data_IF_529522520899
#
_entry.id   IF_529522520899
#
_cell.length_a   1.000
_cell.length_b   1.000
_cell.length_c   1.000
_cell.angle_alpha   90.00
_cell.angle_beta   90.00
_cell.angle_gamma   90.00
#
_symmetry.space_group_name_H-M   'P 1'
#
loop_
_entity.id
_entity.type
_entity.pdbx_description
1 polymer ?
#
# COMPACT_ATOMS: atom_id res chain seq x y z
N UNK A 1 -37.98 15.00 7.83
CA UNK A 1 -37.58 15.03 6.77
C UNK A 1 -38.39 14.11 5.83
N UNK A 2 -37.85 13.99 4.70
CA UNK A 2 -38.51 13.18 3.33
C UNK A 2 -37.75 11.77 3.72
N UNK A 3 -38.53 10.41 3.62
CA UNK A 3 -37.84 9.42 3.62
C UNK A 3 -37.03 8.80 2.75
N UNK A 4 -36.09 8.35 2.73
CA UNK A 4 -34.77 7.86 2.18
C UNK A 4 -34.79 7.19 1.09
N UNK A 5 -34.91 7.40 -0.02
CA UNK A 5 -35.25 6.36 -0.97
C UNK A 5 -34.03 5.08 -0.99
N UNK A 6 -34.62 3.71 -1.37
CA UNK A 6 -33.85 2.99 -1.83
C UNK A 6 -32.34 3.33 -1.96
N UNK A 7 -32.73 3.82 -3.66
CA UNK A 7 -31.56 3.88 -4.47
C UNK A 7 -30.43 4.73 -3.93
N UNK A 8 -30.57 6.07 -3.34
CA UNK A 8 -30.11 7.12 -2.65
C UNK A 8 -29.55 6.53 -1.22
N UNK A 9 -30.36 5.69 -0.74
CA UNK A 9 -29.27 4.73 0.30
C UNK A 9 -28.00 4.41 -0.23
N UNK A 10 -28.75 3.19 -1.18
CA UNK A 10 -27.48 2.15 -1.78
C UNK A 10 -26.54 3.02 -2.07
N UNK A 11 -26.33 4.09 -2.89
CA UNK A 11 -25.20 5.48 -3.10
C UNK A 11 -24.58 5.82 -2.07
N UNK A 12 -25.44 6.44 -1.34
CA UNK A 12 -24.84 7.18 -0.39
C UNK A 12 -23.87 6.09 0.68
N UNK A 13 -24.48 4.62 1.14
CA UNK A 13 -23.59 3.78 1.64
C UNK A 13 -22.53 2.79 0.76
N UNK A 14 -22.53 2.72 -0.37
CA UNK A 14 -21.39 2.40 -0.95
C UNK A 14 -20.15 3.56 -0.94
N UNK A 15 -20.86 4.96 -1.01
CA UNK A 15 -19.70 5.82 -1.19
C UNK A 15 -18.75 6.05 0.33
N UNK A 16 -19.78 5.99 1.06
CA UNK A 16 -19.00 6.32 2.88
C UNK A 16 -18.07 5.22 3.20
N UNK A 17 -18.57 3.76 2.90
CA UNK A 17 -17.99 2.63 2.92
C UNK A 17 -16.32 3.15 2.03
N UNK A 18 -16.29 3.28 0.74
CA UNK A 18 -15.48 3.19 -0.13
C UNK A 18 -14.55 4.92 -0.03
N UNK A 19 -14.89 5.49 0.88
CA UNK A 19 -14.21 6.48 1.37
C UNK A 19 -13.34 6.30 2.42
N UNK A 20 -14.05 5.39 3.59
CA UNK A 20 -13.12 5.24 4.56
C UNK A 20 -12.99 3.78 4.21
N UNK A 21 -11.84 3.09 3.75
CA UNK A 21 -12.33 1.58 3.53
C UNK A 21 -11.44 0.94 5.12
N UNK A 22 -11.53 -0.46 5.29
CA UNK A 22 -11.40 -1.29 6.12
C UNK A 22 -11.97 -0.86 8.01
N UNK A 23 -12.67 0.22 7.34
CA UNK A 23 -13.12 0.91 8.63
C UNK A 23 -14.54 0.35 9.21
N UNK A 24 -14.55 -0.05 10.40
CA UNK A 24 -16.21 -0.58 10.75
C UNK A 24 -17.19 0.19 11.13
N UNK A 25 -18.48 0.17 10.23
CA UNK A 25 -19.22 0.68 10.67
C UNK A 25 -20.36 -0.43 10.89
N UNK A 26 -20.90 -0.21 11.91
CA UNK A 26 -22.05 -0.62 12.75
C UNK A 26 -23.31 -0.04 12.22
N UNK A 27 -24.26 -1.15 11.85
CA UNK A 27 -24.87 -1.04 11.00
C UNK A 27 -26.37 -0.01 11.97
N UNK A 28 -26.31 0.23 13.29
CA UNK A 28 -26.94 1.41 13.68
C UNK A 28 -26.08 2.61 13.11
N UNK A 29 -25.60 2.94 13.01
CA UNK A 29 -24.62 4.48 12.30
C UNK A 29 -25.90 4.70 11.15
N UNK A 30 -25.72 3.73 9.77
CA UNK A 30 -26.74 3.73 8.80
C UNK A 30 -28.08 3.91 9.27
N UNK A 31 -28.39 3.12 10.58
CA UNK A 31 -30.30 3.51 10.74
C UNK A 31 -30.41 4.88 11.14
N UNK A 32 -29.42 5.47 12.10
CA UNK A 32 -29.52 6.39 12.31
C UNK A 32 -29.50 7.63 11.30
N UNK A 33 -28.44 7.72 10.28
CA UNK A 33 -28.18 8.28 9.06
C UNK A 33 -29.66 8.29 8.04
N UNK A 34 -29.97 7.30 7.79
CA UNK A 34 -31.28 7.14 7.44
C UNK A 34 -32.63 7.37 7.39
N UNK A 35 -32.54 7.07 8.85
CA UNK A 35 -33.83 6.49 9.70
C UNK A 35 -34.35 5.01 9.32
N UNK A 36 -34.03 4.53 9.18
CA UNK A 36 -34.17 3.23 8.77
C UNK A 36 -34.25 1.62 9.11
N UNK A 37 -35.03 0.62 9.27
CA UNK A 37 -34.86 -0.14 10.13
C UNK A 37 -33.57 -1.42 9.51
N UNK A 38 -32.78 -1.61 10.71
CA UNK A 38 -31.70 -2.46 10.32
C UNK A 38 -31.73 -3.68 9.51
N UNK A 39 -32.66 -4.54 9.18
CA UNK A 39 -33.32 -5.57 8.18
C UNK A 39 -33.19 -4.95 6.94
N UNK A 40 -33.56 -3.85 6.84
CA UNK A 40 -33.78 -2.80 5.08
C UNK A 40 -32.39 -2.64 5.09
N UNK A 41 -31.45 -2.15 5.77
CA UNK A 41 -30.18 -1.70 5.70
C UNK A 41 -29.44 -2.78 5.44
N UNK A 42 -29.54 -4.04 5.84
CA UNK A 42 -28.64 -5.34 5.53
C UNK A 42 -29.59 -6.10 4.39
N UNK A 43 -30.38 -6.20 4.29
CA UNK A 43 -31.22 -6.20 2.40
C UNK A 43 -30.19 -5.29 1.54
N UNK A 44 -29.89 -3.90 1.87
CA UNK A 44 -29.17 -2.87 1.17
C UNK A 44 -28.12 -3.14 1.05
N UNK A 45 -27.26 -3.89 2.16
CA UNK A 45 -26.05 -4.72 2.38
C UNK A 45 -25.97 -5.53 1.09
N UNK A 46 -26.43 -6.47 1.13
CA UNK A 46 -26.37 -7.47 0.07
C UNK A 46 -26.50 -6.91 -1.30
N UNK A 47 -26.75 -6.14 -1.48
CA UNK A 47 -27.51 -5.48 -3.00
C UNK A 47 -25.75 -4.84 -2.68
N UNK A 48 -25.22 -4.05 -2.25
CA UNK A 48 -23.91 -3.40 -2.34
C UNK A 48 -22.95 -4.28 -2.41
N UNK A 49 -23.00 -5.64 -1.47
CA UNK A 49 -21.89 -6.34 -1.97
C UNK A 49 -21.59 -7.55 -3.13
N UNK A 50 -23.45 -7.73 -3.58
CA UNK A 50 -22.84 -8.06 -4.92
C UNK A 50 -22.38 -7.55 -5.99
N UNK A 51 -23.06 -5.96 -6.39
CA UNK A 51 -22.35 -5.65 -7.23
C UNK A 51 -20.83 -4.90 -6.90
N UNK A 52 -20.49 -4.63 -5.99
CA UNK A 52 -18.84 -4.23 -5.86
C UNK A 52 -17.97 -5.98 -6.28
N UNK A 53 -18.55 -7.17 -5.68
CA UNK A 53 -17.61 -8.04 -5.85
C UNK A 53 -18.16 -8.87 -7.38
N UNK A 54 -19.11 -8.14 -8.29
CA UNK A 54 -19.81 -8.35 -9.63
C UNK A 54 -18.17 -8.14 -10.20
N UNK A 55 -18.24 -6.80 -10.10
CA UNK A 55 -17.49 -5.94 -11.11
C UNK A 55 -15.95 -6.23 -10.83
N UNK A 56 -15.88 -6.47 -9.11
CA UNK A 56 -14.70 -6.97 -9.14
C UNK A 56 -14.00 -5.67 -8.22
N UNK A 57 -14.72 -4.13 -7.92
CA UNK A 57 -14.76 -3.37 -7.23
C UNK A 57 -13.99 -3.51 -5.79
N UNK A 58 -13.85 -4.65 -5.18
CA UNK A 58 -13.68 -4.53 -3.52
C UNK A 58 -14.68 -5.64 -3.18
N UNK A 59 -14.56 -5.61 -2.24
CA UNK A 59 -15.33 -6.69 -1.28
C UNK A 59 -16.06 -6.45 0.48
N UNK A 60 -17.71 -6.35 0.59
CA UNK A 60 -18.11 -5.92 2.00
C UNK A 60 -17.39 -7.52 2.53
N UNK A 61 -16.84 -6.77 3.88
CA UNK A 61 -16.76 -8.02 5.09
C UNK A 61 -17.89 -7.80 5.90
N UNK A 62 -18.67 -8.84 6.55
CA UNK A 62 -19.56 -8.82 7.60
C UNK A 62 -18.42 -9.08 8.80
N UNK A 63 -19.09 -8.35 10.05
CA UNK A 63 -18.82 -9.03 11.42
C UNK A 63 -19.77 -9.35 12.40
N UNK A 64 -19.87 -10.51 12.87
CA UNK A 64 -21.13 -10.68 13.48
C UNK A 64 -20.79 -9.94 15.10
N UNK A 65 -22.03 -10.12 16.09
CA UNK A 65 -21.92 -9.93 16.96
C UNK A 65 -22.10 -8.08 17.44
N UNK A 66 -22.48 -7.58 18.99
CA UNK A 66 -22.34 -6.43 19.54
C UNK A 66 -21.55 -5.82 19.27
N UNK A 67 -20.48 -5.74 19.27
CA UNK A 67 -19.63 -5.30 18.56
C UNK A 67 -19.35 -4.78 16.89
N UNK A 68 -20.02 -5.63 16.19
CA UNK A 68 -20.18 -6.36 14.54
C UNK A 68 -20.73 -4.85 13.99
N UNK A 69 -20.28 -5.43 12.59
CA UNK A 69 -20.51 -4.86 11.63
C UNK A 69 -20.30 -4.52 10.24
N UNK A 70 -20.02 -3.84 9.48
CA UNK A 70 -19.56 -3.75 7.60
C UNK A 70 -18.48 -3.02 7.73
N UNK A 71 -17.77 -3.27 6.91
CA UNK A 71 -16.71 -2.43 6.32
C UNK A 71 -16.31 -2.97 4.67
N UNK A 72 -15.92 -2.06 4.05
CA UNK A 72 -15.42 -2.50 3.18
C UNK A 72 -14.19 -2.72 2.40
N UNK A 73 -13.21 -3.66 1.37
CA UNK A 73 -11.96 -3.94 1.73
C UNK A 73 -12.00 -3.93 0.02
N UNK A 74 -10.99 -2.79 -0.28
CA UNK A 74 -10.36 -2.55 -1.94
C UNK A 74 -9.67 -3.66 -2.20
N UNK A 75 -10.24 -5.23 -2.07
CA UNK A 75 -9.58 -6.49 -2.28
C UNK A 75 -9.86 -6.22 -4.40
N UNK A 76 -8.60 -7.20 -4.88
CA UNK A 76 -8.17 -7.12 -6.27
C UNK A 76 -8.10 -8.44 -6.23
N UNK A 77 -8.63 -8.90 -7.47
CA UNK A 77 -8.54 -10.86 -7.85
C UNK A 77 -7.37 -11.17 -8.12
N UNK A 78 -6.74 -12.03 -8.13
CA UNK A 78 -5.98 -12.42 -9.29
C UNK A 78 -5.76 -11.95 -10.82
N UNK A 79 -6.68 -12.33 -10.67
CA UNK A 79 -6.50 -11.89 -12.52
C UNK A 79 -6.48 -9.95 -12.60
N UNK A 80 -7.17 -9.29 -11.67
CA UNK A 80 -7.10 -7.83 -11.81
C UNK A 80 -5.54 -7.46 -11.72
N UNK A 81 -5.00 -8.25 -10.64
CA UNK A 81 -3.81 -7.37 -9.87
C UNK A 81 -2.77 -8.25 -11.09
N UNK A 82 -2.73 -9.35 -11.58
CA UNK A 82 -1.45 -9.85 -12.68
C UNK A 82 -1.74 -9.02 -14.54
N UNK A 83 -3.57 -8.58 -14.26
CA UNK A 83 -3.10 -7.56 -15.35
C UNK A 83 -2.68 -6.32 -15.29
N UNK A 84 -2.88 -5.81 -14.56
CA UNK A 84 -2.84 -4.21 -13.58
C UNK A 84 -1.15 -4.45 -14.11
N UNK A 85 -0.03 -5.54 -13.15
CA UNK A 85 0.80 -5.66 -13.05
C UNK A 85 1.85 -5.56 -14.61
N UNK A 86 1.23 -6.49 -15.54
CA UNK A 86 1.38 -6.70 -16.85
C UNK A 86 1.74 -5.50 -17.73
N UNK A 87 0.52 -4.41 -17.68
CA UNK A 87 0.38 -3.12 -18.25
C UNK A 87 1.71 -2.30 -17.74
N UNK A 88 2.11 -2.47 -16.16
CA UNK A 88 3.54 -1.52 -15.67
C UNK A 88 4.59 -2.03 -15.87
N UNK A 89 5.01 -3.53 -16.21
CA UNK A 89 5.89 -4.18 -16.80
C UNK A 89 5.85 -3.87 -18.27
N UNK A 90 4.88 -3.67 -18.84
CA UNK A 90 4.96 -3.18 -20.58
C UNK A 90 5.33 -1.80 -20.22
N UNK A 91 4.94 -1.09 -19.55
CA UNK A 91 5.06 0.68 -19.88
C UNK A 91 6.91 0.84 -19.16
N UNK A 92 7.20 -0.10 -18.05
CA UNK A 92 8.52 0.57 -17.51
C UNK A 92 9.55 -0.65 -18.30
N UNK A 93 9.29 -1.26 -19.34
CA UNK A 93 10.32 -1.95 -20.26
C UNK A 93 10.69 -1.00 -21.46
N UNK A 94 9.80 -0.33 -21.81
CA UNK A 94 10.05 0.82 -22.97
C UNK A 94 11.11 1.38 -23.02
N UNK A 95 11.92 1.82 -24.12
CA UNK A 95 13.23 2.09 -24.25
C UNK A 95 13.89 3.10 -24.02
N UNK A 96 12.77 3.92 -24.03
CA UNK A 96 12.63 5.53 -24.07
C UNK A 96 12.55 5.76 -22.29
N UNK A 97 12.54 4.79 -21.42
CA UNK A 97 12.67 5.31 -20.09
C UNK A 97 14.17 4.78 -19.48
N UNK A 98 15.24 3.95 -20.06
CA UNK A 98 16.30 3.73 -19.60
C UNK A 98 17.40 5.24 -19.85
N UNK A 99 17.57 5.63 -18.55
CA UNK A 99 18.45 6.89 -18.34
C UNK A 99 19.87 6.24 -18.26
N UNK A 100 21.09 7.24 -18.97
CA UNK A 100 22.13 6.77 -18.83
C UNK A 100 22.81 6.28 -17.56
N UNK A 101 23.96 5.10 -16.99
CA UNK A 101 24.09 4.88 -16.11
C UNK A 101 23.17 3.62 -15.41
N UNK A 102 22.30 3.36 -16.10
CA UNK A 102 21.65 1.68 -15.75
C UNK A 102 20.05 2.03 -15.14
N UNK A 103 20.01 3.62 -14.95
CA UNK A 103 18.83 3.85 -14.24
C UNK A 103 17.12 4.19 -15.54
N UNK A 104 16.44 3.40 -14.32
CA UNK A 104 14.78 3.34 -15.08
C UNK A 104 14.06 4.76 -14.87
N UNK A 105 13.92 5.31 -15.09
CA UNK A 105 12.72 6.54 -15.25
C UNK A 105 11.66 5.81 -15.48
N UNK A 106 11.20 5.83 -13.65
CA UNK A 106 9.85 6.05 -13.25
C UNK A 106 8.65 6.58 -12.80
N UNK A 107 9.82 7.75 -12.42
CA UNK A 107 8.80 8.94 -11.81
C UNK A 107 7.06 9.37 -12.29
N UNK A 108 7.03 9.38 -13.62
CA UNK A 108 5.55 9.55 -14.09
C UNK A 108 4.61 8.33 -13.77
N UNK A 109 5.59 6.93 -13.64
CA UNK A 109 4.36 5.96 -13.47
C UNK A 109 4.35 6.20 -11.50
N UNK A 110 5.37 6.56 -10.92
CA UNK A 110 5.23 6.93 -9.04
C UNK A 110 4.05 7.77 -8.83
N UNK A 111 3.98 8.76 -9.60
CA UNK A 111 2.94 10.04 -9.47
C UNK A 111 1.85 10.25 -10.34
N UNK A 112 1.38 8.78 -10.72
CA UNK A 112 0.03 8.73 -11.42
C UNK A 112 -0.52 8.18 -10.31
N UNK A 113 -1.84 9.28 -9.69
CA UNK A 113 -2.67 8.68 -8.87
C UNK A 113 -3.24 7.44 -8.81
N UNK A 114 -4.13 7.41 -9.86
CA UNK A 114 -4.89 5.98 -10.29
C UNK A 114 -4.26 4.88 -10.24
N UNK A 115 -2.56 4.86 -11.19
CA UNK A 115 -2.29 3.83 -10.95
C UNK A 115 -1.87 3.03 -9.99
N UNK A 116 -1.24 4.48 -8.92
CA UNK A 116 -0.31 3.97 -7.06
C UNK A 116 -1.55 3.69 -6.20
N UNK A 117 -2.90 4.44 -6.72
CA UNK A 117 -4.20 3.67 -5.69
C UNK A 117 -4.50 2.38 -5.89
N UNK A 118 -4.46 2.01 -7.48
CA UNK A 118 -4.36 0.12 -7.30
C UNK A 118 -3.34 -0.51 -6.94
N UNK A 119 -2.15 0.39 -7.16
CA UNK A 119 -1.36 -0.83 -6.73
C UNK A 119 -1.07 -0.92 -4.88
N UNK A 120 -1.76 0.15 -4.36
CA UNK A 120 -1.98 0.17 -3.09
C UNK A 120 -2.98 -0.87 -2.82
N UNK A 121 -3.98 -1.26 -3.74
CA UNK A 121 -5.11 -1.50 -2.89
C UNK A 121 -4.47 -3.30 -3.36
N UNK A 122 -3.63 -3.21 -4.11
CA UNK A 122 -2.53 -4.91 -4.41
C UNK A 122 -2.07 -5.47 -2.61
N UNK A 123 -1.06 -4.37 -2.46
CA UNK A 123 -0.54 -4.41 -1.20
C UNK A 123 -1.66 -4.62 -0.29
N UNK A 124 -2.44 -3.53 0.04
CA UNK A 124 -3.70 -4.30 0.66
C UNK A 124 -4.70 -5.65 0.89
N UNK A 125 -4.61 -6.14 -0.47
CA UNK A 125 -4.86 -7.61 -0.67
C UNK A 125 -4.61 -8.66 -0.07
N UNK A 126 -2.48 -8.57 -0.34
CA UNK A 126 -1.74 -9.50 0.21
C UNK A 126 -1.29 -9.44 1.62
N UNK A 127 -1.54 -7.89 2.22
CA UNK A 127 -0.93 -7.43 3.68
C UNK A 127 -1.94 -7.92 4.42
N UNK A 128 -3.29 -7.49 4.13
CA UNK A 128 -4.08 -6.96 5.26
C UNK A 128 -4.31 -7.89 6.51
N UNK A 129 -3.88 -9.68 6.19
CA UNK A 129 -3.80 -10.51 7.15
C UNK A 129 -3.01 -10.32 8.23
N UNK A 130 -1.85 -9.43 8.34
CA UNK A 130 -1.22 -9.19 9.42
C UNK A 130 -1.61 -8.11 9.71
N UNK A 131 -2.56 -7.22 9.83
CA UNK A 131 -3.44 -6.25 10.52
C UNK A 131 -2.56 -5.51 10.55
N UNK A 132 -1.24 -4.49 10.09
CA UNK A 132 -0.98 -3.74 10.58
C UNK A 132 -0.94 -2.27 10.95
N UNK A 133 -0.59 -1.23 11.70
CA UNK A 133 -1.05 -0.43 12.53
C UNK A 133 -0.32 1.15 11.44
N UNK A 134 0.44 0.83 11.08
CA UNK A 134 0.94 2.24 9.68
C UNK A 134 1.45 1.18 9.15
N UNK A 135 1.82 2.59 7.93
CA UNK A 135 2.47 1.91 6.58
C UNK A 135 4.01 2.83 6.68
N UNK A 136 4.99 2.36 6.31
CA UNK A 136 5.93 3.56 6.70
C UNK A 136 6.86 3.36 4.75
N UNK A 137 7.27 4.15 4.69
CA UNK A 137 7.88 4.17 3.83
C UNK A 137 9.52 5.30 3.66
N UNK A 138 10.32 5.80 2.95
CA UNK A 138 11.17 6.39 2.96
C UNK A 138 11.31 7.78 1.93
N UNK A 139 11.28 8.46 2.13
CA UNK A 139 11.66 10.13 1.37
C UNK A 139 12.57 9.53 0.05
N UNK A 140 12.30 9.66 -0.95
CA UNK A 140 11.29 10.74 -2.02
C UNK A 140 10.30 9.91 -2.69
N UNK A 141 10.73 9.16 -3.24
CA UNK A 141 9.78 8.35 -4.87
C UNK A 141 8.85 7.00 -3.72
N UNK A 142 9.24 6.84 -2.91
CA UNK A 142 7.81 5.68 -2.33
C UNK A 142 6.88 6.15 -1.64
N UNK A 143 6.64 7.64 -1.56
CA UNK A 143 5.71 8.26 -1.03
C UNK A 143 4.28 8.13 -1.38
N UNK A 144 4.11 8.22 -2.95
CA UNK A 144 3.11 8.52 -3.11
C UNK A 144 2.69 6.84 -3.61
N UNK A 145 2.67 5.89 -3.35
CA UNK A 145 2.50 4.65 -3.60
C UNK A 145 2.59 4.26 -2.10
N UNK A 146 3.38 4.81 -1.20
CA UNK A 146 2.61 4.39 0.48
C UNK A 146 1.55 5.24 0.58
N UNK A 147 1.83 6.49 0.27
CA UNK A 147 0.26 7.02 0.68
C UNK A 147 -0.91 6.52 0.33
N UNK A 148 -1.05 5.79 -0.89
CA UNK A 148 -2.17 5.31 -1.58
C UNK A 148 -2.40 3.86 -0.48
N UNK A 149 -1.05 3.30 -0.18
CA UNK A 149 -1.47 1.76 0.40
C UNK A 149 -1.83 2.37 1.85
N UNK A 150 -1.62 3.55 2.48
CA UNK A 150 -2.16 4.01 3.69
C UNK A 150 -3.74 3.62 3.89
N UNK A 151 -3.84 5.20 2.31
CA UNK A 151 -5.13 5.15 2.03
C UNK A 151 -6.00 3.88 1.92
N UNK A 152 -5.85 2.88 1.31
CA UNK A 152 -6.72 1.53 1.36
C UNK A 152 -6.16 1.18 2.20
N UNK A 153 -5.60 0.40 3.23
CA UNK A 153 -5.44 -0.11 4.68
C UNK A 153 -6.58 1.27 5.81
N UNK A 154 -6.72 2.73 5.76
CA UNK A 154 -6.83 3.67 6.17
C UNK A 154 -5.90 3.64 7.55
N UNK A 155 -5.08 3.71 7.37
CA UNK A 155 -4.11 3.70 7.96
C UNK A 155 -3.02 4.82 8.21
N UNK A 156 -2.41 5.17 9.46
CA UNK A 156 -1.38 6.46 8.93
C UNK A 156 0.15 6.26 8.46
N UNK A 157 0.45 6.91 7.49
CA UNK A 157 1.53 7.18 6.80
C UNK A 157 2.89 7.47 7.81
N UNK A 158 4.31 6.91 8.00
CA UNK A 158 5.01 7.83 8.34
C UNK A 158 6.18 7.04 7.33
N UNK A 159 6.99 8.46 7.61
CA UNK A 159 7.88 8.59 6.61
C UNK A 159 9.24 9.12 6.94
N UNK A 160 9.81 7.98 7.11
CA UNK A 160 11.50 8.28 6.85
C UNK A 160 12.42 9.36 6.25
N UNK A 161 13.23 9.91 6.83
CA UNK A 161 13.46 11.12 6.05
C UNK A 161 15.49 10.86 6.31
N UNK A 162 16.72 11.15 5.44
CA UNK A 162 18.05 11.73 5.62
C UNK A 162 18.31 12.49 6.71
N UNK A 163 17.58 13.36 6.74
CA UNK A 163 17.81 14.83 8.18
C UNK A 163 17.07 14.93 9.25
N UNK A 164 17.43 14.95 10.58
CA UNK A 164 16.38 15.17 11.50
C UNK A 164 16.08 16.31 11.12
N UNK A 165 14.66 16.86 11.32
CA UNK A 165 14.01 18.16 11.33
C UNK A 165 13.28 18.58 13.29
N UNK A 166 14.00 19.72 13.46
CA UNK A 166 14.19 20.85 14.95
C UNK A 166 12.78 20.61 15.13
N UNK A 167 11.91 20.40 14.07
CA UNK A 167 10.15 20.59 14.14
C UNK A 167 9.62 19.16 14.54
N UNK A 168 9.86 18.21 14.57
CA UNK A 168 9.43 17.01 15.05
C UNK A 168 9.63 16.34 16.23
N UNK A 169 10.85 16.84 16.46
CA UNK A 169 10.96 16.77 18.16
C UNK A 169 12.50 15.48 18.31
N UNK A 170 12.74 14.83 19.43
CA UNK A 170 13.73 13.88 19.23
C UNK A 170 13.50 12.68 18.51
N UNK A 171 14.29 12.37 17.48
CA UNK A 171 14.46 11.14 16.69
C UNK A 171 15.25 10.30 16.99
N UNK A 172 15.26 9.68 16.58
CA UNK A 172 15.94 7.76 16.06
C UNK A 172 16.68 8.19 14.71
N UNK A 173 18.29 7.66 15.16
CA UNK A 173 18.82 8.09 13.68
C UNK A 173 19.31 6.54 13.24
N UNK A 174 19.40 6.04 11.78
CA UNK A 174 20.71 5.07 12.31
C UNK A 174 21.15 5.49 10.27
N UNK A 175 22.72 4.55 10.78
CA UNK A 175 23.30 4.63 9.39
C UNK A 175 22.82 3.37 8.78
N UNK A 176 22.66 3.43 7.53
CA UNK A 176 22.48 2.18 6.46
C UNK A 176 23.42 2.47 5.28
N UNK A 177 23.40 1.33 4.81
CA UNK A 177 24.38 1.22 3.05
C UNK A 177 23.15 1.52 2.05
N UNK A 178 23.08 2.18 1.40
CA UNK A 178 22.53 2.51 0.32
C UNK A 178 22.94 1.35 -0.88
N UNK A 179 21.61 0.84 -1.49
CA UNK A 179 22.17 -0.33 -2.33
C UNK A 179 22.41 0.07 -3.62
N UNK A 180 21.63 1.60 -3.91
CA UNK A 180 22.00 2.32 -5.24
C UNK A 180 23.41 2.92 -5.16
N UNK A 181 23.74 3.35 -4.18
CA UNK A 181 24.82 4.39 -4.13
C UNK A 181 26.07 3.90 -3.32
N UNK A 182 26.02 2.60 -2.69
CA UNK A 182 27.04 2.25 -2.06
C UNK A 182 27.63 2.69 -1.03
N UNK A 183 27.19 4.39 -0.60
CA UNK A 183 27.39 5.17 0.24
C UNK A 183 26.15 5.12 1.44
N UNK A 184 27.08 5.31 3.04
CA UNK A 184 26.96 5.23 4.37
C UNK A 184 25.84 6.92 3.95
N UNK A 185 24.63 6.81 4.47
CA UNK A 185 23.52 7.44 4.61
C UNK A 185 22.74 6.80 6.08
N UNK A 186 22.28 8.73 6.52
CA UNK A 186 21.32 8.54 7.65
C UNK A 186 19.76 8.49 7.29
N UNK A 187 19.51 7.85 8.12
CA UNK A 187 17.90 7.54 8.11
C UNK A 187 17.60 8.22 9.79
N UNK A 188 16.33 9.42 9.19
CA UNK A 188 16.00 9.74 10.68
C UNK A 188 14.23 9.38 11.01
N UNK A 189 13.89 8.78 11.80
CA UNK A 189 12.62 8.94 12.37
C UNK A 189 11.68 9.94 13.81
N UNK A 190 10.81 10.01 13.57
CA UNK A 190 10.57 10.79 15.20
C UNK A 190 10.08 9.87 16.14
N UNK A 191 10.92 9.79 17.39
CA UNK A 191 10.58 8.99 18.46
C UNK A 191 8.78 8.07 18.64
N UNK A 192 8.07 9.52 18.67
CA UNK A 192 6.21 9.47 18.55
C UNK A 192 6.14 8.76 17.27
N UNK A 193 6.43 9.02 16.02
CA UNK A 193 5.90 8.84 15.01
C UNK A 193 5.17 7.25 15.21
N UNK A 194 5.87 6.33 16.04
CA UNK A 194 5.55 4.87 15.93
C UNK A 194 5.36 4.21 17.57
N UNK A 195 3.94 3.55 17.98
CA UNK A 195 4.41 3.83 19.12
C UNK A 195 5.07 2.53 19.78
N UNK A 196 5.40 1.97 20.84
CA UNK A 196 6.15 0.60 21.13
C UNK A 196 4.97 -0.70 20.92
N UNK A 197 5.92 -1.38 20.48
CA UNK A 197 4.67 -2.60 19.84
C UNK A 197 3.96 -2.66 19.09
N UNK A 198 3.62 -1.49 18.19
CA UNK A 198 3.00 -1.00 16.77
C UNK A 198 3.68 -2.32 15.56
N UNK A 199 2.60 -2.52 15.04
CA UNK A 199 2.73 -3.38 13.75
C UNK A 199 2.79 -2.67 12.44
N UNK A 200 4.25 -2.61 11.76
CA UNK A 200 4.22 -1.76 10.92
C UNK A 200 4.71 -2.41 9.45
N UNK A 201 3.67 -2.29 8.35
CA UNK A 201 4.46 -2.34 6.63
C UNK A 201 4.85 -1.69 6.27
N UNK A 202 6.01 -1.99 5.72
CA UNK A 202 6.85 -1.15 5.20
C UNK A 202 6.57 -1.19 3.59
N UNK A 203 6.99 -0.05 2.73
CA UNK A 203 6.20 0.48 1.45
C UNK A 203 7.42 0.95 0.67
N UNK A 204 7.58 0.72 -0.29
CA UNK A 204 8.89 1.27 -1.48
C UNK A 204 8.69 1.04 -2.89
N UNK A 205 9.19 1.99 -3.34
CA UNK A 205 9.10 2.22 -4.62
C UNK A 205 10.51 1.12 -5.61
N UNK A 206 11.15 0.56 -5.33
CA UNK A 206 12.68 -0.05 -5.85
C UNK A 206 13.85 -0.48 -4.73
N UNK A 207 14.05 -1.82 -4.74
CA UNK A 207 14.81 -2.42 -4.24
C UNK A 207 16.04 -3.24 -4.86
N UNK A 208 16.89 -2.50 -4.86
CA UNK A 208 18.34 -3.63 -5.46
C UNK A 208 18.81 -3.97 -4.25
N UNK A 209 19.64 -3.81 -3.48
CA UNK A 209 20.19 -4.73 -2.31
C UNK A 209 19.66 -4.80 -1.00
N UNK A 210 18.58 -3.75 -1.06
CA UNK A 210 17.46 -3.81 0.02
C UNK A 210 18.37 -3.25 1.38
N UNK A 211 19.49 -2.24 0.52
CA UNK A 211 20.17 -1.82 2.31
C UNK A 211 18.94 -0.70 2.63
N UNK A 212 18.01 0.15 1.83
CA UNK A 212 16.97 1.04 2.59
C UNK A 212 15.91 0.17 3.28
N UNK A 213 15.54 -0.61 2.75
CA UNK A 213 14.48 -1.65 3.16
C UNK A 213 14.96 -1.95 4.91
N UNK A 214 16.51 -2.45 4.64
CA UNK A 214 17.06 -2.86 6.11
C UNK A 214 17.02 -1.85 6.63
N UNK A 215 17.94 -0.98 6.57
CA UNK A 215 17.40 0.41 7.18
C UNK A 215 15.96 0.90 8.13
N UNK A 216 15.27 1.33 7.33
CA UNK A 216 13.72 0.73 8.12
C UNK A 216 13.14 0.06 8.76
N UNK A 217 13.88 -1.11 8.41
CA UNK A 217 13.59 -2.30 9.44
C UNK A 217 14.04 -2.07 10.99
N UNK A 218 15.43 -1.09 11.15
CA UNK A 218 16.06 -1.34 11.80
C UNK A 218 15.40 -0.18 12.67
N UNK A 219 14.91 0.43 11.97
CA UNK A 219 14.13 1.98 12.72
C UNK A 219 13.28 1.33 13.56
N UNK A 220 12.58 1.00 12.96
CA UNK A 220 11.13 0.33 13.31
C UNK A 220 11.42 -0.72 14.83
N UNK A 221 12.49 -1.74 14.76
CA UNK A 221 12.60 -2.29 16.18
C UNK A 221 13.44 -1.25 17.16
N UNK A 222 14.07 -0.22 17.03
CA UNK A 222 15.02 0.62 17.67
C UNK A 222 13.37 1.42 18.11
N UNK A 223 12.64 1.94 18.17
CA UNK A 223 11.57 2.88 18.65
C UNK A 223 10.73 1.65 19.43
N UNK A 224 11.02 0.04 19.22
CA UNK A 224 10.06 -1.14 19.80
C UNK A 224 8.75 -1.39 18.90
N UNK A 225 8.87 -1.25 17.66
CA UNK A 225 7.90 -1.67 16.94
C UNK A 225 7.70 -3.02 16.11
N UNK A 226 7.23 -3.93 15.53
CA UNK A 226 7.29 -4.53 14.72
C UNK A 226 7.20 -4.61 13.05
N UNK A 227 7.87 -5.15 12.25
CA UNK A 227 7.93 -5.13 10.93
C UNK A 227 6.77 -6.34 10.81
N UNK A 228 5.90 -6.09 10.05
CA UNK A 228 4.63 -7.51 9.70
C UNK A 228 4.58 -7.74 7.98
N UNK A 229 5.40 -6.72 7.15
CA UNK A 229 5.91 -7.05 6.23
C UNK A 229 6.48 -5.62 5.17
N UNK A 230 6.99 -6.42 3.82
CA UNK A 230 7.59 -5.60 3.30
C UNK A 230 6.76 -5.56 1.43
N UNK A 231 6.56 -4.42 0.96
CA UNK A 231 6.19 -4.35 -0.16
C UNK A 231 7.01 -3.79 -0.84
N UNK A 232 7.47 -4.23 -2.36
CA UNK A 232 8.31 -3.31 -2.70
C UNK A 232 7.16 -3.07 -4.53
N UNK A 233 7.46 -2.19 -5.07
CA UNK A 233 6.90 -2.13 -6.24
C UNK A 233 7.78 -2.80 -7.33
N UNK A 234 9.27 -2.38 -7.23
CA UNK A 234 10.16 -3.26 -8.28
C UNK A 234 11.76 -3.64 -7.21
N UNK A 235 11.81 -4.73 -7.68
CA UNK A 235 12.47 -5.27 -7.26
C UNK A 235 14.06 -5.73 -7.97
N UNK A 236 15.08 -5.64 -8.13
CA UNK A 236 16.22 -6.46 -8.54
C UNK A 236 16.18 -7.98 -8.93
N UNK A 237 16.37 -8.55 -9.77
CA UNK A 237 16.67 -10.00 -9.96
C UNK A 237 18.06 -10.11 -9.30
N UNK A 238 19.08 -9.38 -9.54
CA UNK A 238 20.37 -9.23 -8.86
C UNK A 238 20.68 -8.25 -7.75
N UNK A 239 21.50 -8.17 -6.93
CA UNK A 239 21.85 -9.43 -5.83
C UNK A 239 21.21 -10.48 -5.68
N UNK A 240 21.20 -11.58 -6.04
CA UNK A 240 19.82 -12.81 -5.46
C UNK A 240 19.92 -12.49 -3.86
N UNK A 241 20.85 -12.31 -3.21
CA UNK A 241 20.83 -12.37 -1.78
C UNK A 241 20.13 -11.23 -1.35
N UNK A 242 19.24 -10.18 -0.66
CA UNK A 242 18.91 -9.23 -0.13
C UNK A 242 19.31 -8.93 1.01
N UNK A 243 19.35 -7.60 1.76
CA UNK A 243 19.36 -7.63 3.09
C UNK A 243 18.47 -7.94 4.04
N UNK A 244 16.97 -7.86 3.21
CA UNK A 244 16.32 -8.30 4.19
C UNK A 244 15.41 -9.50 3.43
N UNK A 245 14.44 -10.04 4.50
CA UNK A 245 13.77 -11.15 3.97
C UNK A 245 12.18 -10.91 4.03
N UNK A 246 11.49 -12.23 3.40
CA UNK A 246 10.24 -11.79 3.68
C UNK A 246 9.74 -10.68 3.04
N UNK A 247 10.09 -10.32 1.85
CA UNK A 247 9.58 -8.87 0.81
C UNK A 247 8.76 -9.65 0.13
N UNK A 248 7.85 -8.81 -0.63
CA UNK A 248 6.98 -9.01 -1.69
C UNK A 248 7.16 -7.75 -2.68
N UNK A 249 7.70 -8.46 -3.63
CA UNK A 249 7.70 -7.71 -4.72
C UNK A 249 6.84 -7.86 -5.64
N UNK A 250 6.67 -6.56 -6.38
CA UNK A 250 4.97 -6.91 -7.34
C UNK A 250 5.70 -6.93 -8.72
N UNK A 251 7.04 -6.30 -9.19
CA UNK A 251 7.83 -6.53 -10.26
C UNK A 251 8.97 -6.96 -10.03
N UNK A 252 9.75 -7.72 -11.09
CA UNK A 252 11.67 -7.85 -11.08
C UNK A 252 12.06 -7.41 -12.22
N UNK A 253 12.80 -6.65 -11.89
CA UNK A 253 13.76 -6.51 -12.90
C UNK A 253 14.68 -7.56 -12.71
N UNK A 254 14.81 -8.07 -13.87
CA UNK A 254 16.09 -9.22 -14.32
C UNK A 254 17.04 -8.32 -14.64
N UNK A 255 17.09 -7.53 -16.19
CA UNK A 255 18.26 -7.09 -17.03
C UNK A 255 18.01 -5.73 -17.63
N UNK A 256 18.94 -5.18 -17.72
CA UNK A 256 19.06 -3.54 -18.12
C UNK A 256 20.09 -3.90 -18.90
N UNK A 257 20.17 -3.76 -20.85
CA UNK A 257 21.20 -3.50 -21.43
C UNK A 257 21.04 -2.39 -22.08
N UNK A 258 22.10 -1.33 -21.30
CA UNK A 258 22.09 0.14 -22.13
C UNK A 258 22.55 0.17 -23.52
N UNK A 259 23.47 -0.44 -24.02
CA UNK A 259 23.48 -1.06 -25.14
C UNK A 259 22.57 -0.91 -26.55
N UNK A 260 21.37 -2.05 -26.20
CA UNK A 260 20.50 -1.94 -26.87
C UNK A 260 19.48 -1.54 -26.77
N UNK A 261 19.46 -1.01 -25.39
CA UNK A 261 18.42 -0.04 -24.80
C UNK A 261 16.71 -1.18 -24.43
N UNK A 262 17.25 -2.05 -23.61
CA UNK A 262 16.58 -3.27 -23.20
C UNK A 262 16.45 -3.60 -21.81
N UNK A 263 15.13 -3.49 -21.65
CA UNK A 263 15.20 -3.95 -20.06
C UNK A 263 13.88 -5.00 -20.08
N UNK A 264 14.40 -5.72 -18.98
CA UNK A 264 13.61 -7.04 -18.89
C UNK A 264 12.96 -6.77 -17.17
N UNK A 265 11.64 -6.52 -17.40
CA UNK A 265 11.08 -6.65 -16.10
C UNK A 265 9.49 -7.57 -16.53
N UNK A 266 9.30 -8.13 -15.24
CA UNK A 266 8.28 -9.06 -14.99
C UNK A 266 7.69 -9.08 -14.07
N UNK A 267 6.25 -9.23 -14.13
CA UNK A 267 5.59 -9.47 -13.02
C UNK A 267 5.57 -10.45 -12.39
N UNK A 268 5.34 -10.37 -11.03
CA UNK A 268 5.39 -11.65 -10.16
C UNK A 268 4.01 -11.81 -10.18
N UNK A 269 4.02 -13.47 -10.40
CA UNK A 269 1.89 -13.44 -10.86
C UNK A 269 1.33 -13.98 -9.43
N UNK A 270 0.17 -13.90 -8.80
CA UNK A 270 -0.75 -13.61 -7.89
C UNK A 270 -1.61 -15.01 -8.15
N UNK A 271 -1.91 -16.05 -7.19
CA UNK A 271 -2.82 -17.08 -6.94
C UNK A 271 -4.05 -17.13 -6.45
#
# INVERSE_FOLDING_TARGET
>A
MSKVRRMERLVAMTKILTDEPCRLFPLSYFSTLFDAAKSTLSEDMVTIKQGLSEFGLGMIETLPGASGGVRFLPYRSPEGMNKLLGNIADKLSAADRLIPGGFLYMSDILFMPELMARVGEIFMTHFHRFKPDYIMTVETKGIPLAFETARAFNLPLVITRRDSRVTEGSSVNINYVSGSTKRIQTMSLPRRAIHPGAKVLIVDDFMKAGGTARGMVDLVHEVGGEVVGIGVLVATAEPAVKLVEDYCPLLILHEVDEHTKKTDIRPVLFS
#
